data_IF_286285452713
#
_entry.id   IF_286285452713
#
_cell.length_a   1.000
_cell.length_b   1.000
_cell.length_c   1.000
_cell.angle_alpha   90.00
_cell.angle_beta   90.00
_cell.angle_gamma   90.00
#
_symmetry.space_group_name_H-M   'P 1'
#
loop_
_entity.id
_entity.type
_entity.pdbx_description
1 polymer ?
#
# COMPACT_ATOMS: atom_id res chain seq x y z
N UNK A 1 44.91 -15.76 -59.61
CA UNK A 1 44.07 -14.50 -59.79
C UNK A 1 43.02 -15.23 -58.71
N UNK A 2 42.75 -16.25 -59.77
CA UNK A 2 41.09 -17.18 -59.13
C UNK A 2 41.21 -17.83 -57.94
N UNK A 3 42.04 -17.82 -57.82
CA UNK A 3 42.43 -18.73 -56.02
C UNK A 3 42.11 -17.67 -54.75
N UNK A 4 42.59 -16.49 -55.16
CA UNK A 4 41.35 -15.39 -53.66
C UNK A 4 40.74 -15.61 -53.69
N UNK A 5 39.42 -15.27 -54.97
CA UNK A 5 38.25 -15.06 -54.87
C UNK A 5 37.63 -16.17 -54.60
N UNK A 6 37.80 -17.56 -54.93
CA UNK A 6 37.28 -18.51 -53.46
C UNK A 6 37.10 -18.64 -52.15
N UNK A 7 38.55 -18.28 -51.82
CA UNK A 7 38.86 -18.02 -50.54
C UNK A 7 37.88 -16.90 -50.01
N UNK A 8 37.99 -15.83 -50.70
CA UNK A 8 36.61 -14.37 -49.80
C UNK A 8 34.92 -15.03 -50.13
N UNK A 9 34.80 -16.00 -50.72
CA UNK A 9 33.28 -16.67 -50.96
C UNK A 9 33.03 -17.35 -49.78
N UNK A 10 34.15 -18.32 -49.29
CA UNK A 10 33.90 -19.11 -48.51
C UNK A 10 34.20 -18.28 -46.97
N UNK A 11 34.56 -17.86 -46.80
CA UNK A 11 35.04 -16.94 -45.03
C UNK A 11 32.96 -16.03 -45.00
N UNK A 12 32.82 -15.52 -46.11
CA UNK A 12 31.62 -14.82 -46.27
C UNK A 12 30.24 -15.37 -45.40
N UNK A 13 30.32 -16.78 -46.26
CA UNK A 13 29.06 -17.86 -46.08
C UNK A 13 28.98 -18.25 -44.41
N UNK A 14 30.54 -18.49 -43.87
CA UNK A 14 30.57 -19.09 -42.52
C UNK A 14 29.82 -18.03 -41.43
N UNK A 15 30.35 -16.50 -41.68
CA UNK A 15 29.96 -15.66 -40.48
C UNK A 15 28.44 -14.87 -40.08
N UNK A 16 27.31 -15.61 -41.56
CA UNK A 16 26.18 -15.58 -41.35
C UNK A 16 24.85 -16.46 -40.66
N UNK A 17 25.90 -17.55 -40.64
CA UNK A 17 24.72 -18.54 -39.82
C UNK A 17 25.10 -18.67 -38.19
N UNK A 18 26.08 -17.83 -37.61
CA UNK A 18 26.28 -18.08 -36.37
C UNK A 18 26.03 -16.93 -35.41
N UNK A 19 24.73 -16.01 -36.13
CA UNK A 19 24.00 -15.22 -35.63
C UNK A 19 22.54 -15.43 -35.58
N UNK A 20 22.76 -16.55 -34.60
CA UNK A 20 20.98 -16.50 -34.42
C UNK A 20 20.97 -15.31 -33.34
N UNK A 21 20.17 -14.63 -33.68
CA UNK A 21 19.60 -13.74 -32.52
C UNK A 21 19.27 -13.41 -31.93
N UNK A 22 20.41 -13.78 -30.87
CA UNK A 22 20.43 -13.74 -29.18
C UNK A 22 18.57 -12.61 -28.46
N UNK A 23 18.90 -11.81 -29.24
CA UNK A 23 17.66 -10.53 -29.07
C UNK A 23 16.10 -11.36 -29.05
N UNK A 24 16.02 -12.02 -30.22
CA UNK A 24 14.23 -12.44 -30.41
C UNK A 24 14.65 -14.34 -29.42
N UNK A 25 15.13 -14.83 -29.34
CA UNK A 25 15.62 -15.91 -27.72
C UNK A 25 15.02 -14.96 -26.71
N UNK A 26 15.75 -14.06 -26.15
CA UNK A 26 15.84 -13.64 -24.85
C UNK A 26 14.25 -12.66 -25.04
N UNK A 27 13.96 -12.20 -26.10
CA UNK A 27 12.51 -11.57 -25.82
C UNK A 27 11.36 -12.41 -25.84
N UNK A 28 12.18 -13.68 -26.37
CA UNK A 28 10.51 -14.42 -27.08
C UNK A 28 10.53 -15.91 -25.75
N UNK A 29 11.84 -15.95 -24.99
CA UNK A 29 11.81 -17.83 -24.37
C UNK A 29 11.72 -17.42 -23.32
N UNK A 30 12.14 -16.13 -22.54
CA UNK A 30 12.42 -15.91 -21.22
C UNK A 30 11.05 -15.59 -20.48
N UNK A 31 9.84 -14.91 -20.93
CA UNK A 31 8.81 -14.47 -20.83
C UNK A 31 8.08 -15.73 -20.51
N UNK A 32 7.96 -16.70 -21.60
CA UNK A 32 7.25 -17.92 -21.43
C UNK A 32 6.98 -18.68 -20.41
N UNK A 33 8.88 -19.01 -20.37
CA UNK A 33 9.21 -19.85 -18.95
C UNK A 33 8.76 -19.23 -17.26
N UNK A 34 8.97 -17.73 -17.57
CA UNK A 34 8.59 -16.92 -16.06
C UNK A 34 7.20 -17.23 -15.87
N UNK A 35 6.55 -16.76 -16.89
CA UNK A 35 4.74 -16.85 -16.69
C UNK A 35 4.56 -18.13 -16.23
N UNK A 36 4.93 -19.70 -17.01
CA UNK A 36 4.85 -20.77 -16.72
C UNK A 36 5.11 -21.20 -15.35
N UNK A 37 6.12 -21.10 -14.65
CA UNK A 37 6.06 -20.82 -13.35
C UNK A 37 5.39 -20.13 -12.44
N UNK A 38 4.93 -19.25 -12.94
CA UNK A 38 4.20 -18.15 -12.08
C UNK A 38 2.83 -18.70 -11.69
N UNK A 39 2.37 -19.24 -13.30
CA UNK A 39 0.98 -19.78 -12.88
C UNK A 39 1.12 -21.23 -12.16
N UNK A 40 2.07 -21.98 -11.99
CA UNK A 40 2.08 -22.89 -11.21
C UNK A 40 2.09 -22.64 -10.06
N UNK A 41 2.88 -21.60 -9.61
CA UNK A 41 2.89 -21.19 -8.20
C UNK A 41 1.72 -20.34 -7.63
N UNK A 42 1.72 -19.55 -8.02
CA UNK A 42 0.36 -18.46 -7.48
C UNK A 42 -1.51 -18.64 -8.03
N UNK A 43 -1.37 -20.07 -8.73
CA UNK A 43 -2.83 -20.40 -8.97
C UNK A 43 -2.95 -21.37 -7.20
N UNK A 44 -2.07 -22.41 -7.46
CA UNK A 44 -2.63 -22.75 -6.09
C UNK A 44 -2.05 -22.39 -4.49
N UNK A 45 -1.76 -21.31 -4.54
CA UNK A 45 -1.23 -20.29 -3.30
C UNK A 45 -2.74 -19.41 -3.08
N UNK A 46 -3.40 -18.79 -4.42
CA UNK A 46 -4.59 -18.49 -4.22
C UNK A 46 -5.42 -18.75 -3.89
N UNK A 47 -5.69 -20.30 -4.08
CA UNK A 47 -7.14 -21.24 -4.29
C UNK A 47 -7.07 -21.68 -2.72
N UNK A 48 -5.74 -21.79 -2.45
CA UNK A 48 -5.66 -21.92 -0.68
C UNK A 48 -5.44 -20.90 0.26
N UNK A 49 -5.06 -19.84 -0.39
CA UNK A 49 -5.38 -18.44 0.53
C UNK A 49 -7.12 -18.44 0.66
N UNK A 50 -7.47 -18.20 -0.38
CA UNK A 50 -9.10 -17.74 -0.55
C UNK A 50 -9.72 -19.31 0.37
N UNK A 51 -9.42 -20.11 0.68
CA UNK A 51 -9.95 -21.66 1.66
C UNK A 51 -9.81 -20.96 3.14
N UNK A 52 -8.36 -20.47 3.40
CA UNK A 52 -8.10 -19.84 4.83
C UNK A 52 -8.78 -18.68 5.06
N UNK A 53 -8.93 -18.17 4.03
CA UNK A 53 -9.89 -16.84 4.14
C UNK A 53 -11.33 -16.96 4.82
N UNK A 54 -11.48 -17.57 3.71
CA UNK A 54 -13.19 -18.20 3.67
C UNK A 54 -13.35 -19.21 5.33
N UNK A 55 -12.29 -19.91 6.00
CA UNK A 55 -12.19 -20.42 6.94
C UNK A 55 -12.43 -19.10 8.18
N UNK A 56 -11.48 -18.03 8.16
CA UNK A 56 -11.71 -17.76 8.95
C UNK A 56 -13.53 -16.28 9.47
N UNK A 57 -13.64 -16.67 8.25
CA UNK A 57 -15.56 -15.82 8.33
C UNK A 57 -16.14 -17.01 9.22
N UNK A 58 -15.64 -18.24 9.18
CA UNK A 58 -16.86 -19.26 9.90
C UNK A 58 -16.35 -19.40 11.63
N UNK A 59 -15.28 -19.80 11.49
CA UNK A 59 -14.41 -19.88 12.72
C UNK A 59 -12.86 -19.15 12.95
N UNK A 60 -13.12 -18.47 13.61
CA UNK A 60 -11.92 -17.66 14.60
C UNK A 60 -10.80 -18.99 14.66
N UNK A 61 -9.27 -18.34 14.60
CA UNK A 61 -8.56 -19.32 15.07
C UNK A 61 -8.13 -18.85 16.36
N UNK A 62 -7.85 -19.79 16.82
CA UNK A 62 -7.20 -19.88 18.74
C UNK A 62 -6.37 -18.43 18.96
N UNK A 63 -5.22 -17.92 18.07
CA UNK A 63 -4.31 -17.64 18.17
C UNK A 63 -4.79 -16.08 17.88
N UNK A 64 -5.80 -15.34 17.65
CA UNK A 64 -6.46 -14.46 17.55
C UNK A 64 -6.93 -14.20 19.09
N UNK A 65 -6.98 -14.99 19.78
CA UNK A 65 -7.60 -14.70 21.04
C UNK A 65 -6.88 -13.92 21.88
N UNK A 66 -7.10 -12.69 22.36
CA UNK A 66 -6.11 -12.18 23.22
C UNK A 66 -4.93 -10.97 22.21
N UNK A 67 -5.24 -10.95 20.81
CA UNK A 67 -4.81 -9.74 19.95
C UNK A 67 -5.50 -8.63 20.00
N UNK A 68 -4.74 -7.70 20.70
CA UNK A 68 -5.52 -6.38 21.05
C UNK A 68 -5.87 -5.75 19.70
N UNK A 69 -6.68 -4.99 19.52
CA UNK A 69 -7.27 -4.01 18.63
C UNK A 69 -6.21 -2.90 18.10
N UNK A 70 -5.32 -2.67 18.80
CA UNK A 70 -4.00 -2.17 18.43
C UNK A 70 -3.16 -2.54 17.65
N UNK A 71 -3.15 -3.99 17.66
CA UNK A 71 -2.12 -4.74 16.60
C UNK A 71 -2.52 -4.56 15.44
N UNK A 72 -4.48 -4.52 15.26
CA UNK A 72 -5.07 -4.38 14.19
C UNK A 72 -4.37 -3.19 13.34
N UNK A 73 -4.47 -2.03 13.71
CA UNK A 73 -4.23 -0.79 13.22
C UNK A 73 -2.63 -1.04 13.14
N UNK A 74 -1.93 -1.50 13.94
CA UNK A 74 -0.36 -1.73 13.12
C UNK A 74 -0.26 -2.33 11.85
N UNK A 75 -0.96 -3.43 11.67
CA UNK A 75 -0.84 -3.87 10.41
C UNK A 75 -1.73 -2.54 9.05
N UNK A 76 -2.16 -1.89 9.45
CA UNK A 76 -2.54 -0.98 8.73
C UNK A 76 -1.32 0.01 8.44
N UNK A 77 -0.16 0.03 9.50
CA UNK A 77 0.38 0.88 9.30
C UNK A 77 2.02 0.44 8.45
N UNK A 78 1.63 -0.98 8.50
CA UNK A 78 2.42 -1.62 7.46
C UNK A 78 2.48 -1.55 6.28
N UNK A 79 1.10 -0.69 5.44
CA UNK A 79 0.92 -0.06 4.07
C UNK A 79 1.99 1.32 4.23
N UNK A 80 2.43 2.03 5.37
CA UNK A 80 3.21 2.97 5.04
C UNK A 80 4.63 2.81 3.85
N UNK A 81 4.38 3.34 3.13
CA UNK A 81 6.03 3.32 1.83
C UNK A 81 5.53 3.66 0.59
N UNK A 82 4.75 4.24 0.71
CA UNK A 82 4.00 4.77 -0.85
C UNK A 82 4.66 6.13 -1.31
N UNK A 83 4.82 6.32 -2.54
CA UNK A 83 5.46 7.39 -3.13
C UNK A 83 4.57 8.37 -4.44
N UNK A 84 4.56 8.99 -4.55
CA UNK A 84 3.75 9.63 -6.19
C UNK A 84 4.78 9.11 -6.94
N UNK A 85 4.27 8.07 -7.44
CA UNK A 85 5.10 7.10 -9.32
C UNK A 85 4.81 8.93 -10.04
N UNK A 86 5.68 9.59 -10.02
CA UNK A 86 5.58 10.28 -11.33
C UNK A 86 6.84 9.42 -12.62
N UNK A 87 5.79 9.01 -13.60
CA UNK A 87 5.88 8.56 -15.08
C UNK A 87 7.21 8.83 -15.56
N UNK A 88 8.02 10.11 -15.15
CA UNK A 88 8.47 10.96 -16.17
C UNK A 88 10.20 10.46 -16.06
N UNK A 89 10.45 9.66 -17.26
CA UNK A 89 12.13 9.20 -17.37
C UNK A 89 12.69 10.54 -17.60
N UNK A 90 14.13 10.73 -17.34
CA UNK A 90 14.66 11.65 -17.53
C UNK A 90 14.48 12.47 -18.85
N UNK A 91 14.81 11.21 -20.08
CA UNK A 91 14.69 11.72 -21.63
C UNK A 91 13.52 11.94 -21.40
N UNK A 92 12.34 12.21 -21.35
CA UNK A 92 11.55 12.94 -21.82
C UNK A 92 11.31 14.40 -21.27
N UNK A 93 11.81 15.11 -19.96
CA UNK A 93 11.92 16.05 -20.03
C UNK A 93 12.35 17.21 -20.48
N UNK A 94 13.39 17.13 -21.53
CA UNK A 94 13.16 18.11 -22.73
C UNK A 94 12.40 18.12 -23.61
N UNK A 95 11.40 17.45 -24.28
CA UNK A 95 10.37 17.00 -24.72
C UNK A 95 9.30 17.67 -24.56
N UNK A 96 9.14 17.29 -23.21
CA UNK A 96 7.77 18.06 -22.11
C UNK A 96 8.02 19.59 -21.54
N UNK A 97 8.69 19.80 -21.60
CA UNK A 97 9.30 21.45 -21.42
C UNK A 97 8.92 22.04 -22.88
N UNK A 98 9.18 21.83 -24.02
CA UNK A 98 8.47 22.77 -25.17
C UNK A 98 6.74 22.73 -25.25
N UNK A 99 6.37 21.21 -24.41
CA UNK A 99 4.75 21.15 -24.73
C UNK A 99 4.22 21.36 -23.21
N UNK A 100 4.20 22.63 -22.43
CA UNK A 100 3.43 22.81 -21.59
C UNK A 100 2.15 21.96 -20.99
N UNK A 101 1.58 22.22 -21.94
CA UNK A 101 0.11 21.51 -21.64
C UNK A 101 0.13 20.31 -21.47
N UNK A 102 0.88 19.69 -22.36
CA UNK A 102 1.13 17.70 -21.95
C UNK A 102 1.62 17.46 -20.57
N UNK A 103 2.44 18.16 -20.28
CA UNK A 103 3.62 18.36 -18.75
C UNK A 103 1.91 18.71 -18.14
N UNK A 104 1.02 19.45 -18.29
CA UNK A 104 0.41 19.54 -17.02
C UNK A 104 -0.32 18.20 -16.93
N UNK A 105 -1.32 18.01 -17.94
CA UNK A 105 -1.89 16.51 -17.76
C UNK A 105 -1.39 15.64 -17.40
N UNK A 106 -0.03 15.06 -18.01
CA UNK A 106 0.84 14.07 -17.66
C UNK A 106 0.58 14.01 -15.84
N UNK A 107 1.08 15.06 -15.58
CA UNK A 107 1.23 15.29 -13.62
C UNK A 107 -0.14 15.18 -13.74
N UNK A 108 -1.22 15.43 -13.68
CA UNK A 108 -2.92 15.54 -13.30
C UNK A 108 -2.62 13.96 -13.59
N UNK A 109 -3.56 12.92 -14.05
CA UNK A 109 -2.77 11.67 -14.33
C UNK A 109 -1.91 11.43 -13.62
N UNK A 110 -1.03 11.53 -13.02
CA UNK A 110 0.37 10.43 -12.45
C UNK A 110 -0.49 10.72 -10.77
N UNK A 111 -0.96 11.90 -10.79
CA UNK A 111 -1.49 12.12 -9.19
C UNK A 111 -3.01 11.33 -9.55
N UNK A 112 -3.93 11.69 -9.98
CA UNK A 112 -5.08 10.76 -9.83
C UNK A 112 -4.68 9.27 -10.14
N UNK A 113 -4.04 8.39 -10.90
CA UNK A 113 -3.04 7.22 -10.60
C UNK A 113 -2.88 6.98 -9.17
N UNK A 114 -2.00 7.98 -8.32
CA UNK A 114 -1.61 7.92 -7.46
C UNK A 114 -2.72 7.03 -6.09
N UNK A 115 -3.58 8.14 -6.63
CA UNK A 115 -4.95 8.55 -5.42
C UNK A 115 -5.81 6.99 -5.95
N UNK A 116 -5.77 6.84 -6.95
CA UNK A 116 -6.83 5.60 -7.42
C UNK A 116 -5.99 4.00 -6.56
N UNK A 117 -5.06 4.25 -6.66
CA UNK A 117 -3.51 2.83 -6.35
C UNK A 117 -3.86 3.13 -5.06
N UNK A 118 -4.51 3.99 -3.86
CA UNK A 118 -4.25 3.94 -2.43
C UNK A 118 -5.54 3.59 -2.22
N UNK A 119 -6.55 4.12 -2.61
CA UNK A 119 -8.04 3.53 -2.17
C UNK A 119 -7.90 2.23 -2.54
N UNK A 120 -7.16 1.16 -3.54
CA UNK A 120 -7.35 -0.06 -4.11
C UNK A 120 -7.19 -0.63 -3.15
N UNK A 121 -5.57 -0.40 -2.72
CA UNK A 121 -4.41 -0.80 -1.52
C UNK A 121 -5.33 -0.98 -0.37
N UNK A 122 -5.95 0.25 -0.10
CA UNK A 122 -6.80 0.47 1.23
C UNK A 122 -8.09 -0.76 1.32
N UNK A 123 -8.87 -0.61 0.38
CA UNK A 123 -9.82 -1.78 0.10
C UNK A 123 -9.24 -2.89 0.11
N UNK A 124 -8.41 -3.56 -0.22
CA UNK A 124 -7.61 -5.02 -0.52
C UNK A 124 -7.40 -5.14 0.99
N UNK A 125 -6.70 -4.24 1.53
CA UNK A 125 -6.42 -4.82 3.44
C UNK A 125 -7.54 -4.41 4.45
N UNK A 126 -8.41 -3.62 3.99
CA UNK A 126 -9.87 -3.82 4.66
C UNK A 126 -10.60 -5.04 4.63
N UNK A 127 -10.23 -5.58 2.88
CA UNK A 127 -10.83 -6.88 3.17
C UNK A 127 -10.72 -7.94 3.52
N UNK A 128 -9.39 -7.51 3.55
CA UNK A 128 -8.29 -9.16 4.29
C UNK A 128 -8.64 -8.73 5.40
N UNK A 129 -8.53 -7.95 6.36
CA UNK A 129 -9.08 -7.34 7.99
C UNK A 129 -10.32 -7.83 8.07
N UNK A 130 -11.10 -7.77 7.28
CA UNK A 130 -12.63 -7.84 7.65
C UNK A 130 -13.21 -8.84 8.36
N UNK A 131 -12.66 -9.94 8.15
CA UNK A 131 -13.33 -11.04 9.09
C UNK A 131 -12.80 -11.23 10.35
N UNK A 132 -11.87 -10.45 10.69
CA UNK A 132 -11.42 -10.21 12.03
C UNK A 132 -12.25 -8.76 12.55
N UNK A 133 -12.24 -7.91 11.66
CA UNK A 133 -13.12 -6.95 12.25
C UNK A 133 -14.67 -7.32 12.64
N UNK A 134 -15.43 -7.97 12.12
CA UNK A 134 -16.61 -8.82 12.20
C UNK A 134 -16.84 -9.79 13.21
N UNK A 135 -16.08 -10.86 13.30
CA UNK A 135 -16.17 -12.12 14.46
C UNK A 135 -15.44 -11.54 15.54
N UNK A 136 -14.47 -10.67 15.80
CA UNK A 136 -13.69 -10.99 16.98
C UNK A 136 -14.12 -9.95 17.67
N UNK A 137 -13.92 -8.76 16.89
CA UNK A 137 -14.51 -7.60 17.58
C UNK A 137 -16.04 -6.85 17.31
N UNK A 138 -16.93 -7.62 16.90
CA UNK A 138 -18.47 -7.43 16.86
C UNK A 138 -18.65 -6.11 16.71
N UNK A 139 -17.28 -5.58 15.70
CA UNK A 139 -17.95 -3.90 15.37
C UNK A 139 -19.09 -3.42 14.09
N UNK A 140 -19.59 -2.84 14.21
CA UNK A 140 -20.34 -2.20 12.80
C UNK A 140 -20.01 -1.70 11.66
N UNK A 141 -20.63 -2.15 10.85
CA UNK A 141 -19.71 -1.50 9.60
C UNK A 141 -19.37 -0.43 9.10
N UNK A 142 -20.47 0.67 9.95
CA UNK A 142 -20.37 1.96 10.49
C UNK A 142 -18.97 2.68 10.67
N UNK A 143 -18.42 1.68 11.73
CA UNK A 143 -16.91 2.00 12.30
C UNK A 143 -16.09 1.51 11.56
N UNK A 144 -15.90 0.59 10.77
CA UNK A 144 -15.00 0.38 9.81
C UNK A 144 -14.97 1.43 8.45
N UNK A 145 -15.92 1.53 8.28
CA UNK A 145 -16.16 2.93 6.80
C UNK A 145 -15.36 4.17 7.31
N UNK A 146 -15.53 4.51 8.91
CA UNK A 146 -14.98 5.35 9.08
C UNK A 146 -13.40 5.41 9.84
N UNK A 147 -13.24 4.29 10.02
CA UNK A 147 -11.73 4.18 10.34
C UNK A 147 -11.01 3.70 9.43
N UNK A 148 -11.40 3.71 8.03
CA UNK A 148 -10.92 3.10 6.30
C UNK A 148 -10.49 4.34 6.39
N UNK A 149 -11.53 5.70 6.11
CA UNK A 149 -11.92 6.84 5.91
C UNK A 149 -10.30 7.72 6.39
N UNK A 150 -10.83 7.96 7.62
CA UNK A 150 -9.37 8.08 8.23
C UNK A 150 -8.01 7.78 8.27
N UNK A 151 -7.89 6.46 7.72
CA UNK A 151 -6.71 5.71 7.54
C UNK A 151 -6.27 6.46 5.79
N UNK A 152 -7.08 6.04 5.23
CA UNK A 152 -6.74 6.85 3.67
C UNK A 152 -6.86 8.55 3.78
N UNK A 153 -7.10 9.33 4.59
CA UNK A 153 -7.14 10.48 4.54
C UNK A 153 -5.55 10.64 5.68
N UNK A 154 -4.98 10.30 5.86
CA UNK A 154 -4.14 10.34 6.79
C UNK A 154 -2.86 9.32 5.97
N UNK A 155 -3.14 9.05 5.20
CA UNK A 155 -2.29 8.39 4.13
C UNK A 155 -1.81 9.59 2.44
N UNK A 156 -3.06 9.68 2.63
CA UNK A 156 -2.93 11.57 1.44
C UNK A 156 -2.17 12.67 2.21
N UNK A 157 -2.64 12.48 3.24
CA UNK A 157 -1.85 13.90 4.03
C UNK A 157 -0.61 13.20 4.07
N UNK A 158 0.40 12.08 4.01
CA UNK A 158 1.75 12.14 4.16
C UNK A 158 2.29 12.11 2.78
N UNK A 159 1.91 11.41 1.52
CA UNK A 159 2.02 11.60 0.49
C UNK A 159 1.80 12.92 -0.16
N UNK A 160 1.27 13.56 -0.06
CA UNK A 160 1.29 15.41 -0.17
C UNK A 160 2.66 15.79 0.49
N UNK A 161 2.86 15.87 2.55
CA UNK A 161 3.98 16.38 2.59
C UNK A 161 5.27 15.62 1.65
N UNK A 162 5.04 14.16 1.40
CA UNK A 162 6.64 14.06 0.27
C UNK A 162 6.40 14.51 -0.97
N UNK A 163 5.57 15.01 -1.76
CA UNK A 163 5.49 15.22 -2.71
C UNK A 163 5.50 16.30 -2.65
N UNK A 164 5.52 17.67 -2.02
CA UNK A 164 5.97 18.91 -1.13
C UNK A 164 7.69 18.91 -1.07
N UNK A 165 7.76 17.99 -0.12
CA UNK A 165 9.45 17.71 0.09
C UNK A 165 10.63 17.38 -0.67
N UNK A 166 10.03 16.41 -1.94
CA UNK A 166 10.97 16.44 -2.97
C UNK A 166 11.16 17.54 -3.77
N UNK A 167 9.91 17.95 -4.20
CA UNK A 167 9.63 19.35 -5.51
C UNK A 167 10.53 20.59 -4.68
N UNK A 168 10.85 20.70 -3.11
CA UNK A 168 10.98 22.15 -2.80
C UNK A 168 12.66 22.23 -2.07
N UNK A 169 13.31 20.87 -2.40
CA UNK A 169 15.05 21.20 -2.25
C UNK A 169 15.47 22.75 -3.09
N UNK A 170 14.64 23.15 -3.53
CA UNK A 170 14.96 24.58 -3.99
C UNK A 170 14.12 26.06 -2.80
N UNK A 171 13.52 25.88 -2.08
CA UNK A 171 13.32 26.98 -1.13
C UNK A 171 12.24 26.76 0.66
N UNK A 172 13.24 27.06 1.15
CA UNK A 172 12.86 26.74 2.59
C UNK A 172 11.69 27.50 3.09
N UNK A 173 11.69 28.90 2.28
CA UNK A 173 10.31 29.70 2.85
C UNK A 173 9.08 28.88 2.89
N UNK A 174 9.16 28.25 1.61
CA UNK A 174 7.53 26.90 1.15
C UNK A 174 7.54 25.78 2.37
N UNK A 175 8.24 25.74 3.09
CA UNK A 175 8.40 24.37 3.84
C UNK A 175 7.79 24.90 5.01
N UNK A 176 7.96 25.91 5.79
CA UNK A 176 7.53 26.79 6.82
C UNK A 176 5.98 27.08 6.57
N UNK A 177 5.29 27.14 5.60
CA UNK A 177 3.64 28.04 5.14
C UNK A 177 2.82 26.27 5.30
N UNK A 178 3.71 25.06 4.74
CA UNK A 178 2.76 23.69 5.20
C UNK A 178 2.92 23.05 6.43
N UNK A 179 4.09 23.70 7.53
CA UNK A 179 3.92 23.16 8.86
C UNK A 179 2.16 23.56 9.75
N UNK A 180 1.74 24.59 9.91
CA UNK A 180 0.34 24.29 10.30
C UNK A 180 -0.76 23.74 9.84
N UNK A 181 -0.26 23.26 8.62
CA UNK A 181 -1.46 22.49 7.60
C UNK A 181 -1.38 21.22 8.08
N UNK A 182 -0.17 20.49 8.30
CA UNK A 182 0.50 19.18 9.05
C UNK A 182 -0.09 19.15 10.20
N UNK A 183 0.36 20.42 11.11
CA UNK A 183 -0.06 20.11 12.49
C UNK A 183 -1.72 20.11 13.13
N UNK A 184 -1.98 20.78 12.61
CA UNK A 184 -3.93 20.77 12.19
C UNK A 184 -4.36 19.30 11.71
N UNK A 185 -3.83 18.69 10.66
CA UNK A 185 -4.59 17.69 10.14
C UNK A 185 -3.75 16.50 11.56
N UNK A 186 -2.67 16.53 12.44
CA UNK A 186 -2.28 15.65 12.97
C UNK A 186 -2.92 15.84 14.41
N UNK A 187 -3.95 17.25 14.47
CA UNK A 187 -4.41 17.15 15.87
C UNK A 187 -5.87 16.71 15.75
N UNK A 188 -6.53 16.82 14.38
CA UNK A 188 -7.57 16.70 14.15
C UNK A 188 -7.57 15.12 13.77
N UNK A 189 -6.71 14.33 13.05
CA UNK A 189 -6.14 12.84 13.66
C UNK A 189 -6.49 12.30 14.61
N UNK A 190 -5.23 13.21 15.79
CA UNK A 190 -5.36 12.61 17.14
C UNK A 190 -6.70 12.59 17.45
N UNK A 191 -7.38 13.55 17.79
CA UNK A 191 -9.12 13.67 18.48
C UNK A 191 -9.71 12.80 17.79
N UNK A 192 -9.81 12.24 16.24
CA UNK A 192 -10.72 11.33 15.81
C UNK A 192 -10.26 10.13 16.33
N UNK A 193 -8.67 9.85 16.72
CA UNK A 193 -8.54 8.73 17.08
C UNK A 193 -9.01 8.62 18.65
N UNK A 194 -8.90 9.75 19.29
CA UNK A 194 -8.94 9.16 21.06
C UNK A 194 -10.33 8.96 21.44
N UNK A 195 -11.11 10.16 20.26
CA UNK A 195 -13.22 9.84 20.17
C UNK A 195 -13.16 8.17 20.17
N UNK A 196 -12.67 8.14 18.93
CA UNK A 196 -13.30 6.06 18.73
C UNK A 196 -13.28 5.42 19.61
N UNK A 197 -11.27 5.60 20.27
CA UNK A 197 -11.15 4.64 21.70
C UNK A 197 -11.88 4.93 22.35
N UNK A 198 -12.53 6.07 22.96
CA UNK A 198 -13.51 6.45 24.04
C UNK A 198 -15.00 5.80 23.73
N UNK A 199 -15.67 6.06 22.62
CA UNK A 199 -16.56 5.25 22.13
C UNK A 199 -16.60 3.71 22.19
N UNK A 200 -16.06 3.17 22.08
CA UNK A 200 -15.46 1.73 22.20
C UNK A 200 -15.57 1.08 23.74
N UNK A 201 -14.82 2.00 24.62
CA UNK A 201 -15.03 1.59 25.69
C UNK A 201 -16.01 2.02 26.60
N UNK A 202 -16.75 3.08 26.45
CA UNK A 202 -18.00 3.46 26.47
C UNK A 202 -19.55 2.02 26.22
N UNK A 203 -19.44 1.95 25.45
CA UNK A 203 -19.93 0.04 24.35
C UNK A 203 -19.77 -0.48 25.50
N UNK A 204 -18.34 -0.89 25.96
CA UNK A 204 -18.14 -2.30 26.66
C UNK A 204 -18.81 -1.75 28.43
N UNK A 205 -18.68 -0.20 28.65
CA UNK A 205 -19.07 -0.31 29.97
C UNK A 205 -20.53 -0.09 29.92
N UNK A 206 -21.67 0.40 28.86
CA UNK A 206 -23.08 -0.26 28.91
C UNK A 206 -23.33 -0.96 28.81
N UNK A 207 -22.69 -2.41 28.04
CA UNK A 207 -23.10 -3.44 27.45
C UNK A 207 -22.87 -4.24 29.23
N UNK A 208 -22.01 -4.38 29.84
CA UNK A 208 -21.77 -4.42 31.24
C UNK A 208 -23.04 -4.36 32.48
N UNK A 209 -23.15 -2.80 32.25
CA UNK A 209 -24.39 -2.46 33.37
C UNK A 209 -25.78 -3.36 32.53
N UNK A 210 -25.93 -3.99 32.07
CA UNK A 210 -26.98 -4.51 31.50
C UNK A 210 -27.79 -5.90 32.00
N UNK A 211 -26.63 -6.45 31.88
CA UNK A 211 -25.80 -8.01 32.50
C UNK A 211 -25.08 -7.64 33.80
N UNK A 212 -26.17 -8.21 34.81
CA UNK A 212 -25.35 -8.23 36.14
C UNK A 212 -24.74 -9.48 36.24
N UNK A 213 -23.28 -9.74 35.47
CA UNK A 213 -22.42 -10.84 36.06
C UNK A 213 -21.59 -10.09 36.21
N UNK A 214 -21.29 -10.59 37.50
CA UNK A 214 -19.31 -10.03 38.15
C UNK A 214 -18.46 -11.00 37.27
N UNK A 215 -18.14 -10.62 36.24
CA UNK A 215 -16.71 -10.91 35.15
C UNK A 215 -15.36 -10.05 35.91
N UNK A 216 -14.70 -10.45 36.41
CA UNK A 216 -13.42 -9.58 36.58
C UNK A 216 -12.87 -9.10 35.32
N UNK A 217 -12.99 -8.16 34.42
CA UNK A 217 -12.54 -7.54 33.64
C UNK A 217 -11.08 -6.45 33.97
N UNK A 218 -10.41 -7.40 34.21
CA UNK A 218 -8.99 -5.80 34.11
C UNK A 218 -8.68 -5.35 32.85
N UNK A 219 -9.50 -3.88 33.43
CA UNK A 219 -8.85 -3.07 32.70
C UNK A 219 -7.18 -2.60 32.94
N UNK A 220 -6.41 -3.46 32.68
CA UNK A 220 -5.23 -2.89 32.51
C UNK A 220 -5.11 -1.42 31.78
N UNK A 221 -5.55 -0.42 32.29
CA UNK A 221 -5.44 0.89 32.08
C UNK A 221 -3.99 1.07 32.46
N UNK A 222 -2.87 0.65 32.20
CA UNK A 222 -1.17 1.13 32.87
C UNK A 222 -1.19 1.83 31.36
N UNK A 223 -1.22 3.07 31.53
CA UNK A 223 -0.70 4.29 30.55
C UNK A 223 -0.32 5.14 31.82
N UNK A 224 1.48 4.73 32.14
CA UNK A 224 1.99 5.77 32.82
C UNK A 224 1.68 7.13 31.65
N UNK A 225 1.27 8.60 33.17
CA UNK A 225 2.02 9.31 32.97
C UNK A 225 0.41 9.88 34.25
N UNK A 226 0.89 10.84 35.06
CA UNK A 226 1.97 11.95 35.08
C UNK A 226 1.85 12.08 36.46
N UNK A 227 2.82 12.79 37.68
CA UNK A 227 3.32 13.82 37.88
C UNK A 227 2.41 14.06 39.71
N UNK A 228 3.30 13.85 40.78
CA UNK A 228 3.94 14.33 41.77
C UNK A 228 4.28 13.72 42.83
N UNK A 229 5.66 14.71 43.51
CA UNK A 229 5.16 14.42 45.35
C UNK A 229 4.98 13.44 45.96
#
# INVERSE_FOLDING_TARGET
MDEIEARVGASLSYNQIHCVDWTVFVYFVLPATVISVFVYFVLPATVISFFIYRSWWLEMPNWMDGVPIQLLALFFLLLWGDHFHTYVREADRIFLRKNKKLFLQLKQWGIIYSYLYQCLSVLGVGIAIGPFWYQHFQLHTGDFILFSGLWVSLKWLIMAIKGKWNVQVRGWRSLLRGIPFFIGALIVWGTWFSVFFTAECWLAFTANRIQHRPLNFVCTSSIYFSSQF
#
